data_IF_247688174667
#
_entry.id   IF_247688174667
#
_cell.length_a   1.000
_cell.length_b   1.000
_cell.length_c   1.000
_cell.angle_alpha   90.00
_cell.angle_beta   90.00
_cell.angle_gamma   90.00
#
_symmetry.space_group_name_H-M   'P 1'
#
loop_
_entity.id
_entity.type
_entity.pdbx_description
1 polymer ?
#
# COMPACT_ATOMS: atom_id res chain seq x y z
N UNK A 1 20.09 30.69 -4.37
CA UNK A 1 18.17 30.16 -4.26
C UNK A 1 19.12 28.86 -4.76
N UNK A 2 18.81 28.23 -3.71
CA UNK A 2 18.86 26.62 -3.91
C UNK A 2 17.87 25.78 -4.87
N UNK A 3 17.78 24.93 -6.58
CA UNK A 3 16.44 24.68 -6.38
C UNK A 3 16.63 23.41 -5.69
N UNK A 4 15.33 24.09 -5.41
CA UNK A 4 14.68 22.88 -4.90
C UNK A 4 15.07 21.69 -5.71
N UNK A 5 15.22 20.41 -5.57
CA UNK A 5 15.20 18.89 -6.26
C UNK A 5 13.98 18.59 -6.32
N UNK A 6 13.71 18.78 -7.72
CA UNK A 6 12.21 18.03 -7.85
C UNK A 6 11.99 16.68 -7.37
N UNK A 7 11.00 16.59 -6.66
CA UNK A 7 11.17 15.37 -5.93
C UNK A 7 10.61 14.45 -6.69
N UNK A 8 11.20 13.12 -6.64
CA UNK A 8 10.83 11.93 -7.70
C UNK A 8 9.61 11.66 -7.03
N UNK A 9 8.73 11.35 -7.81
CA UNK A 9 7.00 10.35 -7.78
C UNK A 9 6.81 9.22 -6.79
N UNK A 10 7.86 8.13 -6.93
CA UNK A 10 8.06 7.15 -6.10
C UNK A 10 8.40 8.11 -4.53
N UNK A 11 8.72 8.97 -4.17
CA UNK A 11 9.21 9.67 -2.67
C UNK A 11 7.85 10.01 -2.46
N UNK A 12 6.60 10.28 -2.81
CA UNK A 12 5.12 10.25 -2.31
C UNK A 12 4.56 9.77 -3.46
N UNK A 13 4.70 8.07 -3.12
CA UNK A 13 4.07 7.18 -4.27
C UNK A 13 2.12 7.51 -4.28
N UNK A 14 1.74 7.10 -2.88
CA UNK A 14 0.65 7.24 -2.54
C UNK A 14 -0.46 8.88 -3.04
N UNK A 15 0.54 10.06 -2.98
CA UNK A 15 -0.10 11.29 -3.66
C UNK A 15 -0.28 11.30 -5.63
N UNK A 16 1.74 11.10 -5.59
CA UNK A 16 1.28 10.49 -6.98
C UNK A 16 0.34 9.73 -7.81
N UNK A 17 -0.23 8.84 -7.64
CA UNK A 17 -1.19 7.58 -7.74
C UNK A 17 -2.60 8.90 -7.29
N UNK A 18 -3.11 9.53 -6.25
CA UNK A 18 -4.16 9.78 -6.18
C UNK A 18 -4.63 11.55 -6.92
N UNK A 19 -3.26 12.08 -7.06
CA UNK A 19 -3.25 12.81 -8.29
C UNK A 19 -3.04 12.35 -9.83
N UNK A 20 -2.36 11.25 -9.98
CA UNK A 20 -2.31 10.77 -11.04
C UNK A 20 -3.82 9.67 -11.23
N UNK A 21 -2.86 8.64 -12.15
CA UNK A 21 -4.07 7.49 -12.61
C UNK A 21 -5.20 7.42 -11.77
N UNK A 22 -4.69 7.27 -10.31
CA UNK A 22 -5.78 6.64 -9.12
C UNK A 22 -6.96 7.79 -8.91
N UNK A 23 -6.88 9.23 -9.59
CA UNK A 23 -7.68 10.34 -9.05
C UNK A 23 -9.28 10.21 -8.84
N UNK A 24 -9.92 9.06 -10.36
CA UNK A 24 -11.11 8.18 -10.17
C UNK A 24 -11.36 7.93 -8.46
N UNK A 25 -10.13 7.71 -7.77
CA UNK A 25 -10.32 7.07 -6.37
C UNK A 25 -10.29 8.56 -5.52
N UNK A 26 -9.64 8.94 -5.43
CA UNK A 26 -9.38 10.60 -4.67
C UNK A 26 -10.76 10.66 -3.58
N UNK A 27 -10.93 10.60 -2.62
CA UNK A 27 -11.20 11.47 -1.61
C UNK A 27 -10.60 12.40 -1.44
N UNK A 28 -10.84 13.82 -1.00
CA UNK A 28 -10.11 15.13 -1.02
C UNK A 28 -10.73 15.74 0.13
N UNK A 29 -9.79 16.06 0.68
CA UNK A 29 -10.18 17.26 1.97
C UNK A 29 -8.61 18.17 2.13
N UNK A 30 -9.08 19.68 1.96
CA UNK A 30 -7.45 20.33 1.61
C UNK A 30 -6.33 19.41 0.65
N UNK A 31 -5.39 19.81 1.14
CA UNK A 31 -3.76 18.92 -0.09
C UNK A 31 -4.51 17.10 0.96
N UNK A 32 -5.01 17.05 1.55
CA UNK A 32 -4.98 15.93 1.95
C UNK A 32 -6.01 14.74 1.11
N UNK A 33 -5.45 13.34 0.66
CA UNK A 33 -6.13 12.50 -0.04
C UNK A 33 -6.17 10.88 0.42
N UNK A 34 -7.28 10.91 0.07
CA UNK A 34 -7.32 8.79 0.37
C UNK A 34 -7.95 7.97 -0.47
N UNK A 35 -7.65 6.92 -0.83
CA UNK A 35 -8.69 6.18 -1.15
C UNK A 35 -10.28 5.83 -0.55
N UNK A 36 -10.95 5.18 -0.75
CA UNK A 36 -12.41 4.93 -0.18
C UNK A 36 -11.97 3.68 0.38
N UNK A 37 -12.27 3.22 1.72
CA UNK A 37 -11.73 2.42 2.64
C UNK A 37 -11.94 1.03 2.61
N UNK A 38 -13.12 0.97 1.19
CA UNK A 38 -13.51 -0.60 0.67
C UNK A 38 -12.36 -0.89 -0.19
N UNK A 39 -12.20 0.37 -0.79
CA UNK A 39 -10.81 -0.21 -1.52
C UNK A 39 -9.39 -0.27 -1.40
N UNK A 40 -9.00 0.92 -0.30
CA UNK A 40 -7.85 0.25 0.46
C UNK A 40 -7.61 1.71 1.50
N UNK A 41 -7.02 1.43 2.75
CA UNK A 41 -6.63 2.29 3.57
C UNK A 41 -5.94 3.43 3.27
N UNK A 42 -4.90 3.10 2.61
CA UNK A 42 -3.85 4.34 2.13
C UNK A 42 -4.33 5.50 2.24
N UNK A 43 -3.95 6.76 2.16
CA UNK A 43 -4.01 7.85 2.13
C UNK A 43 -2.49 8.81 2.04
N UNK A 44 -2.71 9.80 1.26
CA UNK A 44 -1.46 11.09 1.14
C UNK A 44 -1.82 12.07 1.58
N UNK A 45 -0.43 12.43 2.90
CA UNK A 45 -0.22 13.70 3.35
C UNK A 45 0.58 14.32 2.38
N UNK A 46 0.05 16.08 2.19
CA UNK A 46 1.50 16.47 1.15
C UNK A 46 2.48 16.02 2.13
N UNK A 47 3.64 16.51 1.25
CA UNK A 47 5.11 16.47 1.60
C UNK A 47 6.07 16.84 2.97
N UNK A 48 4.90 18.43 3.34
CA UNK A 48 5.21 18.89 4.40
C UNK A 48 3.81 19.37 4.85
N UNK A 49 3.29 18.06 5.64
CA UNK A 49 1.82 18.70 5.96
C UNK A 49 2.31 19.90 7.47
N UNK A 50 0.72 20.31 7.64
CA UNK A 50 1.15 21.67 8.21
C UNK A 50 0.14 21.09 9.19
N UNK A 51 -0.66 22.06 10.31
CA UNK A 51 -1.56 21.90 10.94
C UNK A 51 -3.08 21.68 10.65
N UNK A 52 -3.36 22.70 9.56
CA UNK A 52 -4.26 22.63 8.58
C UNK A 52 -4.42 21.21 7.98
N UNK A 53 -3.68 20.38 7.24
CA UNK A 53 -3.33 19.30 6.58
C UNK A 53 -3.64 17.89 8.17
N UNK A 54 -3.47 18.36 9.39
CA UNK A 54 -3.97 17.48 10.08
C UNK A 54 -5.30 17.51 10.77
N UNK A 55 -6.04 18.68 10.48
CA UNK A 55 -6.92 19.09 11.39
C UNK A 55 -8.28 18.46 9.76
N UNK A 56 -7.64 18.65 8.94
CA UNK A 56 -8.32 18.06 7.63
C UNK A 56 -8.23 15.79 7.73
N UNK A 57 -7.01 15.92 7.99
CA UNK A 57 -6.71 14.37 8.19
C UNK A 57 -7.94 13.84 9.46
N UNK A 58 -7.87 14.35 10.21
CA UNK A 58 -8.78 13.97 11.39
C UNK A 58 -9.91 14.00 10.92
N UNK A 59 -10.58 14.74 10.44
CA UNK A 59 -11.71 15.09 10.13
C UNK A 59 -12.27 14.27 9.11
N UNK A 60 -11.42 13.99 8.02
CA UNK A 60 -11.52 12.51 6.35
C UNK A 60 -11.78 11.69 7.15
N UNK A 61 -11.27 11.11 8.51
CA UNK A 61 -10.84 10.02 9.15
C UNK A 61 -11.58 9.42 10.04
N UNK A 62 -12.57 10.59 11.06
CA UNK A 62 -13.00 10.40 11.81
C UNK A 62 -12.70 10.67 12.77
N UNK A 63 -13.10 10.55 14.08
CA UNK A 63 -12.35 10.25 15.71
C UNK A 63 -11.56 9.27 16.14
N UNK A 64 -11.01 8.84 16.53
CA UNK A 64 -10.48 7.05 17.24
C UNK A 64 -9.90 6.65 16.06
N UNK A 65 -10.39 6.91 14.87
CA UNK A 65 -10.17 5.67 13.58
C UNK A 65 -8.49 5.94 13.68
N UNK A 66 -7.82 4.59 13.12
CA UNK A 66 -6.62 4.19 12.84
C UNK A 66 -5.93 4.60 11.52
N UNK A 67 -5.60 5.60 10.94
CA UNK A 67 -4.72 6.26 10.03
C UNK A 67 -3.63 5.42 9.49
N UNK A 68 -3.03 5.09 8.34
CA UNK A 68 -1.78 4.66 7.99
C UNK A 68 -1.11 5.94 7.05
N UNK A 69 0.10 5.84 7.79
CA UNK A 69 1.06 7.20 7.03
C UNK A 69 2.22 6.82 6.41
N UNK A 70 2.00 6.01 4.98
CA UNK A 70 2.87 5.57 4.68
C UNK A 70 3.74 6.52 3.96
N UNK A 71 5.48 6.35 4.30
CA UNK A 71 6.57 6.94 3.79
C UNK A 71 6.41 8.25 4.75
N UNK A 72 6.07 8.87 5.71
CA UNK A 72 6.07 9.84 6.99
C UNK A 72 7.05 9.76 7.43
N UNK A 73 7.80 10.32 7.77
CA UNK A 73 9.03 10.83 8.85
C UNK A 73 9.04 11.37 9.54
N UNK A 74 7.97 12.91 9.38
CA UNK A 74 8.18 13.73 10.34
C UNK A 74 7.62 13.76 11.63
N UNK A 75 7.09 14.53 12.76
CA UNK A 75 6.67 14.43 13.89
C UNK A 75 5.56 14.38 13.95
N UNK A 76 4.79 13.30 14.49
CA UNK A 76 3.09 14.06 14.55
C UNK A 76 2.68 14.69 15.88
N UNK A 77 1.39 15.36 15.26
CA UNK A 77 1.22 16.49 16.28
C UNK A 77 0.80 15.58 17.59
N UNK A 78 0.61 16.53 19.04
CA UNK A 78 0.18 16.12 19.92
C UNK A 78 -1.32 15.93 19.82
N UNK A 79 -1.44 14.96 20.75
CA UNK A 79 -3.29 14.01 20.74
C UNK A 79 -2.82 13.58 19.86
N UNK A 80 -2.28 13.38 18.95
CA UNK A 80 -2.40 11.77 17.73
C UNK A 80 -1.55 10.77 19.11
N UNK A 81 -1.98 9.38 18.77
CA UNK A 81 -1.16 8.53 19.06
C UNK A 81 -0.76 7.80 18.11
N UNK A 82 0.46 7.78 18.10
CA UNK A 82 1.47 6.27 17.06
C UNK A 82 1.09 4.84 17.78
N UNK A 83 0.26 4.38 17.09
CA UNK A 83 -0.29 2.46 17.03
C UNK A 83 0.75 1.78 16.81
N UNK A 84 1.62 2.07 15.38
CA UNK A 84 2.45 1.55 14.35
C UNK A 84 3.58 2.09 14.09
N UNK A 85 4.59 2.18 13.94
CA UNK A 85 5.71 2.05 13.93
C UNK A 85 6.54 1.58 13.55
N UNK A 86 7.33 0.95 12.05
CA UNK A 86 8.42 0.48 11.39
C UNK A 86 9.07 0.85 10.44
N UNK A 87 10.28 0.80 10.43
CA UNK A 87 11.22 1.33 9.52
C UNK A 87 10.59 0.68 7.80
N UNK A 88 10.68 0.83 6.87
CA UNK A 88 10.73 0.22 5.59
C UNK A 88 11.81 0.64 4.35
N UNK A 89 11.40 -0.27 3.38
CA UNK A 89 12.86 -0.36 2.37
C UNK A 89 11.79 -0.10 0.61
N UNK A 90 12.10 0.36 -0.23
CA UNK A 90 11.30 0.74 -1.28
C UNK A 90 12.39 0.00 -2.78
N UNK A 91 11.66 -0.73 -3.19
CA UNK A 91 13.10 -1.44 -4.41
C UNK A 91 12.06 -0.89 -5.91
N UNK A 92 13.19 -0.58 -6.92
CA UNK A 92 12.65 -0.43 -8.48
C UNK A 92 13.18 -1.56 -8.61
N UNK A 93 12.82 -1.78 -10.38
CA UNK A 93 13.11 -2.82 -11.31
C UNK A 93 14.53 -2.23 -11.79
N UNK A 94 15.06 -3.57 -11.65
CA UNK A 94 16.67 -3.06 -11.68
C UNK A 94 17.57 -3.72 -13.10
N UNK A 95 16.71 -4.45 -13.63
CA UNK A 95 17.32 -6.10 -14.43
C UNK A 95 16.48 -7.03 -14.16
N UNK A 96 14.87 -6.70 -13.95
CA UNK A 96 13.64 -8.19 -13.64
C UNK A 96 14.22 -9.03 -14.54
N UNK A 97 13.76 -10.35 -14.49
CA UNK A 97 13.78 -10.81 -15.37
C UNK A 97 12.28 -11.61 -15.82
N UNK A 98 11.71 -10.99 -15.72
CA UNK A 98 9.99 -10.31 -16.27
C UNK A 98 9.68 -11.22 -17.42
N UNK A 99 8.83 -12.18 -17.13
CA UNK A 99 8.00 -13.13 -18.08
C UNK A 99 6.74 -13.79 -17.51
N UNK A 100 5.61 -13.71 -18.45
CA UNK A 100 4.53 -14.41 -18.34
C UNK A 100 4.92 -16.00 -17.64
N UNK A 101 4.01 -16.26 -16.87
CA UNK A 101 3.77 -17.55 -16.34
C UNK A 101 2.61 -18.41 -16.83
N UNK A 102 2.83 -19.37 -17.38
CA UNK A 102 1.58 -20.60 -18.18
C UNK A 102 0.65 -20.95 -16.95
N UNK A 103 0.44 -20.60 -15.72
CA UNK A 103 -0.05 -21.27 -14.72
C UNK A 103 -0.67 -19.88 -14.07
N UNK A 104 -0.44 -18.87 -14.59
CA UNK A 104 -0.71 -17.66 -13.77
C UNK A 104 -2.25 -17.04 -14.56
N UNK A 105 -3.56 -17.22 -14.18
CA UNK A 105 -4.84 -16.93 -14.46
C UNK A 105 -4.77 -15.16 -13.91
N UNK A 106 -5.44 -14.94 -14.71
CA UNK A 106 -5.99 -13.36 -14.14
C UNK A 106 -7.45 -13.37 -13.22
N UNK A 107 -7.38 -12.82 -12.24
CA UNK A 107 -8.14 -12.76 -11.10
C UNK A 107 -9.22 -11.72 -11.38
N UNK A 108 -10.36 -11.97 -11.13
CA UNK A 108 -11.14 -10.83 -11.38
C UNK A 108 -12.89 -10.61 -10.02
N UNK A 109 -13.40 -9.82 -10.20
CA UNK A 109 -14.25 -9.44 -8.96
C UNK A 109 -14.74 -10.34 -8.64
N UNK A 110 -15.21 -12.02 -9.06
CA UNK A 110 -15.60 -12.82 -9.25
C UNK A 110 -14.93 -13.96 -7.95
N UNK A 111 -13.52 -13.41 -8.35
CA UNK A 111 -12.43 -14.51 -7.48
C UNK A 111 -12.24 -13.62 -6.03
N UNK A 112 -12.81 -12.09 -6.04
CA UNK A 112 -12.51 -11.85 -4.53
C UNK A 112 -12.73 -12.24 -3.30
N UNK A 113 -13.75 -13.48 -3.13
CA UNK A 113 -14.44 -14.22 -1.91
C UNK A 113 -12.90 -15.10 -1.51
N UNK A 114 -12.41 -15.37 -2.57
CA UNK A 114 -11.10 -16.21 -2.31
C UNK A 114 -9.72 -15.79 -2.25
N UNK A 115 -9.61 -14.50 -2.59
CA UNK A 115 -8.75 -13.83 -2.59
C UNK A 115 -8.96 -12.99 -1.21
N UNK A 116 -10.22 -13.11 -0.11
CA UNK A 116 -10.18 -12.51 0.85
C UNK A 116 -10.18 -13.81 2.41
N UNK A 117 -9.93 -15.08 1.76
CA UNK A 117 -9.67 -16.33 2.34
C UNK A 117 -8.58 -16.31 2.18
N UNK A 118 -7.55 -16.18 1.23
CA UNK A 118 -6.06 -16.54 1.04
C UNK A 118 -5.49 -15.42 1.51
N UNK A 119 -5.63 -14.11 1.80
CA UNK A 119 -4.92 -13.19 2.65
C UNK A 119 -5.28 -13.10 3.93
N UNK A 120 -6.87 -13.81 4.03
CA UNK A 120 -6.63 -13.62 6.12
C UNK A 120 -5.84 -14.98 6.44
N UNK A 121 -5.95 -16.02 5.71
CA UNK A 121 -4.71 -17.36 5.92
C UNK A 121 -2.88 -16.50 5.85
N UNK A 122 -2.54 -15.94 5.32
CA UNK A 122 -0.94 -15.26 4.47
C UNK A 122 -0.71 -13.92 5.02
N UNK A 123 -2.12 -13.33 5.55
CA UNK A 123 -1.51 -11.30 6.18
C UNK A 123 -0.49 -10.90 5.20
N UNK A 124 -0.59 -10.95 3.79
CA UNK A 124 0.59 -10.06 3.02
C UNK A 124 0.34 -8.56 3.12
N UNK A 125 -0.63 -8.04 3.69
CA UNK A 125 -0.74 -6.46 4.09
C UNK A 125 -2.39 -6.00 3.63
N UNK A 126 -2.91 -5.00 3.79
CA UNK A 126 -4.15 -4.58 3.80
C UNK A 126 -4.68 -5.13 2.13
N UNK A 127 -6.11 -5.68 2.30
CA UNK A 127 -6.92 -6.43 1.36
C UNK A 127 -8.48 -6.15 1.05
N UNK A 128 -9.09 -5.49 0.70
CA UNK A 128 -10.61 -4.77 1.36
C UNK A 128 -11.30 -5.55 -0.63
N UNK A 129 -12.41 -5.51 0.11
CA UNK A 129 -13.12 -6.01 -1.32
C UNK A 129 -13.06 -5.41 -2.60
N UNK A 130 -12.99 -4.40 -2.97
CA UNK A 130 -12.10 -3.49 -3.55
C UNK A 130 -10.58 -3.02 -3.91
N UNK A 131 -9.92 -4.09 -3.76
CA UNK A 131 -8.35 -3.22 -3.46
C UNK A 131 -8.49 -4.13 -4.80
N UNK A 132 -9.09 -4.96 -5.56
CA UNK A 132 -8.74 -5.65 -7.13
C UNK A 132 -8.96 -4.62 -8.21
N UNK A 133 -9.91 -3.40 -7.38
CA UNK A 133 -9.91 -1.91 -8.80
C UNK A 133 -8.44 -1.89 -9.00
N UNK A 134 -7.59 -1.93 -8.17
CA UNK A 134 -6.35 -1.03 -8.28
C UNK A 134 -5.39 -1.45 -9.17
N UNK A 135 -5.81 -2.62 -10.04
CA UNK A 135 -5.15 -2.77 -11.23
C UNK A 135 -5.22 -4.36 -11.21
N UNK A 136 -4.00 -4.77 -11.98
CA UNK A 136 -3.82 -6.42 -12.56
C UNK A 136 -3.34 -7.06 -11.13
N UNK A 137 -4.42 -8.06 -11.17
CA UNK A 137 -4.35 -9.25 -9.94
C UNK A 137 -4.12 -10.75 -10.91
N UNK A 138 -3.05 -11.49 -10.73
CA UNK A 138 -2.95 -12.66 -11.37
C UNK A 138 -2.59 -14.21 -10.03
N UNK A 139 -3.27 -15.34 -10.07
CA UNK A 139 -3.51 -16.26 -9.50
C UNK A 139 -3.03 -17.33 -9.76
N UNK A 140 -2.25 -18.60 -9.00
CA UNK A 140 -2.40 -19.50 -9.28
C UNK A 140 -2.99 -20.88 -8.32
N UNK A 141 -4.04 -22.25 -9.42
CA UNK A 141 -4.64 -22.69 -8.28
C UNK A 141 -3.94 -23.80 -8.41
N UNK A 142 -4.68 -24.66 -7.74
CA UNK A 142 -4.43 -26.31 -7.13
C UNK A 142 -5.75 -27.00 -6.74
N UNK A 143 -5.98 -28.13 -7.33
CA UNK A 143 -7.25 -28.44 -7.22
C UNK A 143 -8.62 -27.79 -6.92
N UNK A 144 -8.35 -27.04 -8.23
CA UNK A 144 -9.64 -25.83 -7.98
C UNK A 144 -9.00 -24.18 -7.03
N UNK A 145 -8.47 -24.74 -5.87
CA UNK A 145 -8.39 -23.39 -5.03
C UNK A 145 -7.35 -22.48 -5.10
N UNK A 146 -7.74 -21.12 -5.34
CA UNK A 146 -6.75 -20.27 -4.88
C UNK A 146 -5.35 -20.30 -3.61
N UNK A 147 -4.55 -20.65 -4.76
CA UNK A 147 -2.76 -20.74 -3.71
C UNK A 147 -1.95 -20.15 -3.79
N UNK A 148 -2.02 -19.34 -4.70
CA UNK A 148 -1.00 -17.77 -4.45
C UNK A 148 -1.78 -16.80 -5.21
N UNK A 149 -1.26 -15.59 -5.19
CA UNK A 149 -1.49 -14.36 -5.77
C UNK A 149 -0.68 -13.64 -5.70
N UNK A 150 -0.81 -12.59 -6.36
CA UNK A 150 0.48 -11.09 -6.80
C UNK A 150 -0.07 -10.42 -7.52
N UNK A 151 -0.46 -8.78 -6.88
CA UNK A 151 -1.31 -7.52 -7.67
C UNK A 151 -0.40 -6.72 -7.74
N UNK A 152 -1.36 -5.48 -8.11
CA UNK A 152 -0.92 -3.98 -8.51
C UNK A 152 -1.49 -3.57 -7.35
N UNK A 153 -0.84 -1.87 -6.58
CA UNK A 153 -1.24 -1.23 -5.95
C UNK A 153 -1.13 0.39 -5.77
N UNK A 154 -0.30 0.87 -5.61
CA UNK A 154 0.13 2.17 -6.24
C UNK A 154 0.50 2.64 -7.79
N UNK A 155 -0.24 3.40 -8.42
CA UNK A 155 0.17 3.85 -9.69
C UNK A 155 0.56 5.34 -10.04
N UNK A 156 1.74 5.65 -9.42
CA UNK A 156 1.99 6.68 -9.79
C UNK A 156 2.54 6.57 -11.20
N UNK A 157 2.12 8.43 -12.37
CA UNK A 157 3.06 8.41 -13.43
C UNK A 157 4.00 7.53 -13.57
N UNK A 158 4.22 6.47 -14.41
CA UNK A 158 4.90 5.77 -15.26
C UNK A 158 5.70 4.79 -14.36
N UNK A 159 4.97 4.52 -13.55
CA UNK A 159 5.18 3.21 -12.31
C UNK A 159 3.79 2.67 -11.81
N UNK A 160 4.47 1.13 -11.57
CA UNK A 160 3.15 0.32 -10.98
C UNK A 160 4.00 -0.52 -9.87
N UNK A 161 2.79 -0.56 -8.40
CA UNK A 161 3.44 -1.34 -6.81
C UNK A 161 2.94 -2.51 -7.58
N UNK A 162 4.49 -3.48 -7.48
CA UNK A 162 3.82 -5.30 -6.94
C UNK A 162 3.22 -5.40 -5.30
N UNK A 163 2.05 -5.61 -4.98
CA UNK A 163 1.79 -5.83 -4.16
C UNK A 163 0.87 -7.12 -4.00
N UNK A 164 0.24 -7.22 -2.34
CA UNK A 164 -0.33 -8.69 -2.27
C UNK A 164 0.19 -9.51 -2.80
N UNK A 165 1.46 -9.98 -2.43
CA UNK A 165 1.93 -10.93 -2.88
C UNK A 165 2.31 -12.23 -1.77
N UNK A 166 1.12 -13.31 -1.83
CA UNK A 166 1.06 -14.22 -0.45
C UNK A 166 0.90 -15.80 -1.79
N UNK A 167 1.30 -16.52 -0.98
CA UNK A 167 1.25 -18.27 -1.39
C UNK A 167 0.75 -18.74 0.11
N UNK A 168 -0.42 -20.22 0.04
CA UNK A 168 -1.27 -20.65 0.65
C UNK A 168 0.36 -21.49 1.90
N UNK A 169 0.59 -21.47 2.99
CA UNK A 169 1.69 -22.07 4.03
C UNK A 169 1.84 -23.70 3.36
N UNK A 170 0.26 -24.40 2.49
CA UNK A 170 0.38 -26.21 2.23
C UNK A 170 1.30 -26.18 1.15
N UNK A 171 1.81 -24.81 0.33
CA UNK A 171 2.52 -25.02 -1.07
C UNK A 171 3.36 -24.11 -1.09
N UNK A 172 3.91 -23.13 0.03
CA UNK A 172 5.18 -23.03 -0.10
C UNK A 172 6.72 -23.49 -0.43
N UNK A 173 7.31 -22.98 -0.89
CA UNK A 173 8.77 -23.20 -1.15
C UNK A 173 8.83 -24.07 -2.69
N UNK A 174 7.78 -23.83 -3.01
CA UNK A 174 7.37 -24.30 -4.40
C UNK A 174 7.29 -22.78 -5.41
N UNK A 175 8.59 -21.51 -5.54
CA UNK A 175 8.40 -20.77 -5.97
C UNK A 175 7.42 -20.29 -6.35
N UNK A 176 6.35 -20.17 -5.96
CA UNK A 176 5.12 -19.80 -6.50
C UNK A 176 5.30 -17.95 -6.27
N UNK A 177 5.57 -17.57 -5.72
CA UNK A 177 5.84 -15.95 -5.53
C UNK A 177 6.38 -15.33 -6.20
N UNK A 178 7.78 -15.98 -6.68
CA UNK A 178 8.71 -15.72 -7.41
C UNK A 178 8.02 -15.22 -8.71
N UNK A 179 7.22 -16.66 -9.37
CA UNK A 179 6.99 -16.53 -10.31
C UNK A 179 5.70 -15.64 -10.69
N UNK A 180 4.94 -15.55 -9.56
CA UNK A 180 3.77 -14.11 -9.88
C UNK A 180 4.52 -12.71 -10.10
N UNK A 181 5.61 -12.84 -9.06
CA UNK A 181 6.21 -11.22 -9.30
C UNK A 181 6.79 -11.30 -10.87
N UNK A 182 7.07 -12.01 -10.97
CA UNK A 182 7.54 -11.80 -12.48
C UNK A 182 6.64 -11.70 -13.74
N UNK A 183 5.92 -12.49 -13.47
CA UNK A 183 4.28 -12.38 -14.64
C UNK A 183 3.82 -10.83 -14.31
N UNK A 184 3.52 -10.49 -13.10
CA UNK A 184 2.99 -9.23 -12.42
C UNK A 184 3.92 -7.74 -13.68
N UNK A 185 5.41 -8.60 -13.12
CA UNK A 185 6.11 -7.25 -13.24
C UNK A 185 6.39 -7.22 -15.25
N UNK A 186 5.83 -8.54 -15.48
CA UNK A 186 6.24 -8.33 -17.32
C UNK A 186 4.80 -7.50 -17.95
N UNK A 187 3.90 -7.67 -17.18
CA UNK A 187 2.44 -7.69 -17.79
C UNK A 187 2.80 -5.71 -17.43
N UNK A 188 3.70 -5.76 -16.43
CA UNK A 188 3.87 -3.99 -15.72
C UNK A 188 4.40 -3.04 -17.02
N UNK A 189 5.44 -3.86 -17.31
CA UNK A 189 6.88 -3.56 -18.67
C UNK A 189 5.91 -3.34 -19.96
N UNK A 190 4.87 -4.45 -20.00
CA UNK A 190 4.16 -4.44 -21.28
C UNK A 190 3.58 -3.41 -21.71
N UNK A 191 3.18 -2.54 -20.65
CA UNK A 191 2.14 -1.43 -21.21
C UNK A 191 3.26 -0.04 -21.06
N UNK A 192 4.48 -0.71 -20.85
CA UNK A 192 5.54 1.00 -20.49
C UNK A 192 5.86 1.56 -19.08
N UNK A 193 5.35 0.98 -18.12
CA UNK A 193 5.72 1.42 -16.80
C UNK A 193 6.84 0.53 -16.48
N UNK A 194 7.19 0.85 -15.20
CA UNK A 194 8.46 0.70 -14.38
C UNK A 194 7.90 -0.25 -12.94
N UNK A 195 8.37 -1.81 -12.62
CA UNK A 195 7.70 -2.21 -11.55
C UNK A 195 8.39 -1.45 -9.98
N UNK A 196 7.94 -1.49 -9.25
CA UNK A 196 8.78 -0.98 -7.64
C UNK A 196 7.53 -1.54 -6.43
N UNK A 197 8.11 -1.75 -4.99
CA UNK A 197 7.59 -2.99 -4.11
C UNK A 197 7.79 -1.42 -3.06
N UNK A 198 7.42 -2.39 -1.95
CA UNK A 198 8.01 -1.90 -0.46
C UNK A 198 7.79 -3.09 0.27
N UNK A 199 9.05 -3.53 1.20
CA UNK A 199 8.47 -4.44 2.47
C UNK A 199 9.17 -3.58 3.54
N UNK A 200 9.10 -4.13 4.79
CA UNK A 200 9.77 -3.82 6.09
C UNK A 200 11.28 -3.86 5.41
N UNK A 201 11.96 -3.07 6.42
CA UNK A 201 13.38 -3.29 6.51
C UNK A 201 13.81 -4.32 8.00
N UNK A 202 13.30 -5.12 7.95
CA UNK A 202 13.12 -6.39 9.04
C UNK A 202 12.81 -7.31 8.10
N UNK A 203 12.01 -7.39 6.95
CA UNK A 203 12.13 -8.49 5.85
C UNK A 203 13.18 -9.09 5.66
N UNK A 204 14.21 -9.91 6.21
CA UNK A 204 15.57 -9.77 5.10
C UNK A 204 15.36 -10.83 4.22
N UNK A 205 14.27 -11.61 4.64
CA UNK A 205 14.00 -13.19 3.19
C UNK A 205 13.17 -12.29 2.29
N UNK A 206 12.16 -11.55 2.46
CA UNK A 206 11.70 -10.73 0.97
C UNK A 206 12.76 -9.79 0.33
N UNK A 207 13.31 -9.14 1.12
CA UNK A 207 14.86 -8.50 0.54
C UNK A 207 15.64 -9.65 -0.19
N UNK A 208 16.25 -10.32 -0.04
CA UNK A 208 16.83 -11.04 -0.70
C UNK A 208 16.19 -11.88 -2.06
N UNK A 209 15.19 -11.74 -1.60
CA UNK A 209 14.79 -12.21 -2.65
C UNK A 209 14.16 -11.46 -4.21
N UNK A 210 14.01 -10.05 -3.67
CA UNK A 210 13.78 -9.37 -4.28
C UNK A 210 14.81 -8.69 -4.94
N UNK A 211 16.04 -8.47 -4.72
CA UNK A 211 17.25 -8.24 -4.91
C UNK A 211 17.76 -9.61 -5.71
N UNK A 212 17.98 -10.78 -5.01
CA UNK A 212 18.26 -12.20 -6.43
C UNK A 212 17.01 -11.70 -7.60
N UNK A 213 15.96 -11.84 -7.41
CA UNK A 213 14.82 -11.19 -8.75
C UNK A 213 15.57 -10.08 -10.24
N UNK A 214 16.36 -9.37 -9.53
CA UNK A 214 16.50 -7.77 -10.19
C UNK A 214 16.30 -6.62 -9.50
N UNK A 215 15.43 -6.54 -8.53
CA UNK A 215 15.20 -5.23 -7.85
C UNK A 215 16.26 -4.38 -7.25
N UNK A 216 16.48 -3.65 -7.41
CA UNK A 216 17.25 -2.59 -6.65
C UNK A 216 17.00 -1.29 -5.91
N UNK A 217 17.25 -1.56 -4.49
CA UNK A 217 17.17 -0.44 -3.28
C UNK A 217 17.11 0.43 -3.84
N UNK A 218 16.01 1.60 -3.74
CA UNK A 218 16.17 2.59 -3.84
C UNK A 218 16.45 3.61 -2.72
N UNK A 219 15.39 3.16 -1.37
CA UNK A 219 15.86 4.67 -0.65
C UNK A 219 15.20 3.44 0.64
N UNK A 220 14.99 4.05 1.68
CA UNK A 220 14.75 3.50 2.94
C UNK A 220 13.37 4.46 3.51
N UNK A 221 12.20 4.32 3.70
CA UNK A 221 11.06 4.53 4.00
C UNK A 221 10.21 4.47 5.59
N UNK A 222 9.12 4.54 5.65
CA UNK A 222 8.86 4.49 6.75
C UNK A 222 7.07 3.92 7.41
N UNK A 223 7.17 2.76 7.85
CA UNK A 223 5.09 2.68 7.57
C UNK A 223 5.27 2.95 9.03
N UNK A 224 4.13 3.85 8.59
CA UNK A 224 3.71 4.09 10.13
C UNK A 224 2.08 4.45 10.37
N UNK A 225 1.36 4.18 11.48
CA UNK A 225 -0.28 4.29 11.51
C UNK A 225 -0.35 4.96 13.58
N UNK A 226 -1.27 5.67 12.70
CA UNK A 226 -1.69 6.85 14.00
C UNK A 226 -3.17 6.78 14.25
N UNK A 227 -3.52 7.51 15.40
CA UNK A 227 -5.29 7.01 15.99
C UNK A 227 -4.98 8.66 15.74
N UNK A 228 -6.52 8.64 15.45
CA UNK A 228 -6.90 10.47 15.47
C UNK A 228 -7.46 10.33 17.10
N UNK A 229 -6.95 11.59 17.34
CA UNK A 229 -7.84 12.18 18.29
C UNK A 229 -9.23 12.39 18.65
N UNK A 230 -9.51 11.58 19.47
CA UNK A 230 -11.01 11.99 20.15
C UNK A 230 -11.52 13.38 20.62
N UNK A 231 -12.30 13.87 20.08
CA UNK A 231 -13.04 14.98 20.37
C UNK A 231 -12.91 14.91 22.56
N UNK A 232 -12.33 15.71 23.01
CA UNK A 232 -11.90 16.36 24.24
C UNK A 232 -13.96 16.52 24.95
N UNK A 233 -14.46 15.50 25.44
CA UNK A 233 -15.28 15.25 25.98
C UNK A 233 -15.51 16.24 27.42
N UNK A 234 -15.93 17.37 27.25
CA UNK A 234 -15.99 17.95 28.45
C UNK A 234 -16.75 17.25 29.51
N UNK A 235 -16.38 17.44 30.73
CA UNK A 235 -17.02 17.10 32.00
C UNK A 235 -18.18 17.51 31.83
N UNK A 236 -19.15 16.54 31.43
CA UNK A 236 -20.57 17.44 32.23
C UNK A 236 -20.42 18.11 33.43
N UNK A 237 -20.84 19.19 33.46
CA UNK A 237 -20.98 19.85 35.02
C UNK A 237 -22.19 19.25 35.48
N UNK A 238 -22.53 18.20 36.52
CA UNK A 238 -23.62 18.02 37.09
C UNK A 238 -24.68 19.00 37.64
N UNK A 239 -25.43 18.94 36.87
CA UNK A 239 -26.44 19.96 37.27
C UNK A 239 -27.32 19.37 38.21
N UNK A 240 -27.01 20.16 39.54
CA UNK A 240 -27.59 20.27 40.98
C UNK A 240 -28.76 20.28 40.78
N UNK A 241 -29.85 19.48 40.86
CA UNK A 241 -30.57 19.99 41.00
C UNK A 241 -31.10 19.92 42.49
N UNK A 242 -31.61 21.02 42.43
CA UNK A 242 -32.12 22.02 43.99
C UNK A 242 -33.47 21.69 44.21
#
# INVERSE_FOLDING_TARGET
>A
MSAAASRHVLDNPALASLTGPHARFAERRGRVLRYPVDVSPWLALPDDPDADDWADLAALAGPGSEVPLPGYRGEIPEGWEITFRAEGVQFVDDGLAAAPDPEAIRLGPADVPEMLDLVARTQPGPFENRTIELGTYLGIRRDGALVAMAGERLHPPGWTEISAVCTDPAVRGEGLATRLILAVAHGIRERGETPFLHTGAANTNAIRLYESLGFRLRRRTAFLAARVPEPETEPREAVAVS
#
